data_IF_065348783307
#
_entry.id   IF_065348783307
#
_cell.length_a   1.000
_cell.length_b   1.000
_cell.length_c   1.000
_cell.angle_alpha   90.00
_cell.angle_beta   90.00
_cell.angle_gamma   90.00
#
_symmetry.space_group_name_H-M   'P 1'
#
loop_
_entity.id
_entity.type
_entity.pdbx_description
1 polymer ?
#
# COMPACT_ATOMS: atom_id res chain seq x y z
N UNK A 1 13.00 1.40 -22.74
CA UNK A 1 12.02 1.05 -23.81
C UNK A 1 10.64 1.73 -23.51
N UNK A 2 10.65 2.77 -24.19
CA UNK A 2 9.92 3.67 -24.41
C UNK A 2 8.41 2.95 -24.11
N UNK A 3 7.89 2.78 -22.88
CA UNK A 3 6.18 2.80 -22.77
C UNK A 3 4.99 3.37 -23.74
N UNK A 4 4.62 3.08 -24.84
CA UNK A 4 3.67 3.47 -25.69
C UNK A 4 2.68 3.46 -25.07
N UNK A 5 1.96 4.64 -24.10
CA UNK A 5 0.69 4.20 -23.68
C UNK A 5 -0.37 4.56 -24.85
N UNK A 6 -1.70 3.32 -24.81
CA UNK A 6 -2.60 3.66 -25.79
C UNK A 6 -4.06 3.73 -25.09
N UNK A 7 -4.82 4.40 -25.35
CA UNK A 7 -6.43 4.55 -25.21
C UNK A 7 -7.16 3.95 -25.72
N UNK A 8 -8.10 3.06 -24.99
CA UNK A 8 -8.96 1.85 -26.37
C UNK A 8 -10.23 2.22 -25.46
N UNK A 9 -10.94 2.92 -26.41
CA UNK A 9 -12.69 3.44 -26.33
C UNK A 9 -13.46 2.10 -26.79
N UNK A 10 -14.16 1.39 -25.48
CA UNK A 10 -15.07 -0.28 -25.96
C UNK A 10 -16.62 0.24 -26.34
N UNK A 11 -16.83 1.08 -26.68
CA UNK A 11 -18.54 1.59 -26.62
C UNK A 11 -18.90 2.36 -25.54
N UNK A 12 -20.29 2.62 -25.42
CA UNK A 12 -21.43 3.02 -24.24
C UNK A 12 -22.80 2.05 -24.49
N UNK A 13 -22.88 0.92 -25.60
CA UNK A 13 -23.71 0.12 -25.73
C UNK A 13 -23.84 -0.97 -24.77
N UNK A 14 -22.77 -1.28 -24.34
CA UNK A 14 -22.58 -3.08 -23.71
C UNK A 14 -21.61 -2.62 -22.84
N UNK A 15 -22.42 -3.61 -21.27
CA UNK A 15 -21.75 -3.34 -20.23
C UNK A 15 -19.87 -3.40 -20.39
N UNK A 16 -19.30 -2.83 -19.80
CA UNK A 16 -17.84 -2.53 -20.13
C UNK A 16 -16.90 -3.91 -19.85
N UNK A 17 -17.69 -4.75 -19.14
CA UNK A 17 -16.61 -5.83 -18.72
C UNK A 17 -16.70 -6.50 -19.73
N UNK A 18 -17.74 -7.43 -20.72
CA UNK A 18 -18.17 -8.21 -21.66
C UNK A 18 -17.35 -7.69 -23.13
N UNK A 19 -17.57 -6.22 -22.97
CA UNK A 19 -16.92 -5.39 -24.07
C UNK A 19 -15.06 -5.88 -24.11
N UNK A 20 -14.59 -5.29 -23.23
CA UNK A 20 -13.33 -5.24 -22.60
C UNK A 20 -12.86 -6.80 -22.76
N UNK A 21 -13.63 -7.98 -22.51
CA UNK A 21 -13.17 -9.21 -22.68
C UNK A 21 -13.27 -9.60 -24.38
N UNK A 22 -14.16 -9.31 -25.03
CA UNK A 22 -14.28 -9.62 -26.47
C UNK A 22 -13.06 -8.96 -27.12
N UNK A 23 -12.77 -7.70 -26.56
CA UNK A 23 -11.47 -6.77 -27.12
C UNK A 23 -10.47 -7.55 -26.50
N UNK A 24 -9.76 -8.11 -25.30
CA UNK A 24 -8.61 -8.93 -25.54
C UNK A 24 -8.58 -10.45 -26.12
N UNK A 25 -9.95 -11.02 -26.50
CA UNK A 25 -9.78 -12.12 -27.36
C UNK A 25 -9.66 -12.02 -28.76
N UNK A 26 -10.20 -10.85 -28.98
CA UNK A 26 -9.83 -10.70 -30.22
C UNK A 26 -8.74 -10.44 -30.64
N UNK A 27 -7.99 -9.39 -29.91
CA UNK A 27 -6.49 -8.48 -30.25
C UNK A 27 -5.65 -9.93 -29.86
N UNK A 28 -5.42 -10.42 -28.72
CA UNK A 28 -4.82 -11.58 -27.99
C UNK A 28 -4.82 -12.94 -28.05
N UNK A 29 -6.02 -13.07 -28.96
CA UNK A 29 -6.67 -14.90 -29.06
C UNK A 29 -6.61 -15.41 -27.66
N UNK A 30 -6.56 -16.82 -27.63
CA UNK A 30 -7.01 -17.21 -26.23
C UNK A 30 -6.08 -17.62 -25.09
N UNK A 31 -4.44 -17.59 -25.48
CA UNK A 31 -3.29 -17.00 -24.54
C UNK A 31 -3.38 -15.33 -24.21
N UNK A 32 -3.85 -15.75 -22.89
CA UNK A 32 -3.55 -14.15 -22.46
C UNK A 32 -2.52 -14.08 -20.94
N UNK A 33 -1.51 -15.56 -21.29
CA UNK A 33 -0.76 -15.51 -19.86
C UNK A 33 0.21 -14.18 -20.11
N UNK A 34 0.83 -13.74 -21.06
CA UNK A 34 1.44 -13.09 -21.13
C UNK A 34 1.11 -11.43 -21.05
N UNK A 35 -0.26 -11.14 -20.39
CA UNK A 35 -0.99 -9.50 -19.93
C UNK A 35 -0.62 -10.05 -18.80
N UNK A 36 -0.82 -8.05 -18.29
CA UNK A 36 -1.13 -8.24 -16.63
C UNK A 36 -2.03 -7.33 -16.86
N UNK A 37 -3.49 -7.63 -16.57
CA UNK A 37 -5.23 -6.30 -16.41
C UNK A 37 -5.06 -6.39 -15.01
N UNK A 38 -5.08 -4.43 -14.72
CA UNK A 38 -5.45 -3.65 -13.70
C UNK A 38 -6.90 -3.83 -13.53
N UNK A 39 -7.72 -3.93 -12.88
CA UNK A 39 -8.88 -3.53 -12.72
C UNK A 39 -8.51 -2.90 -11.31
N UNK A 40 -10.47 -1.63 -10.77
CA UNK A 40 -10.67 -1.16 -10.10
C UNK A 40 -10.74 -1.68 -8.33
N UNK A 41 -10.96 -3.26 -8.48
CA UNK A 41 -11.22 -3.67 -7.64
C UNK A 41 -10.97 -5.43 -7.59
N UNK A 42 -11.06 -6.53 -6.71
CA UNK A 42 -11.34 -7.94 -6.81
C UNK A 42 -12.64 -8.05 -7.87
N UNK A 43 -13.73 -7.84 -6.90
CA UNK A 43 -14.86 -8.16 -7.80
C UNK A 43 -15.17 -7.78 -9.65
N UNK A 44 -14.84 -6.81 -9.89
CA UNK A 44 -14.28 -6.41 -11.09
C UNK A 44 -13.24 -8.11 -12.10
N UNK A 45 -12.43 -7.87 -11.35
CA UNK A 45 -11.38 -8.87 -11.63
C UNK A 45 -11.60 -10.16 -11.71
N UNK A 46 -12.70 -10.81 -10.90
CA UNK A 46 -13.45 -11.99 -10.75
C UNK A 46 -14.37 -11.83 -11.99
N UNK A 47 -15.14 -10.92 -11.89
CA UNK A 47 -16.08 -10.80 -13.53
C UNK A 47 -15.40 -10.79 -15.01
N UNK A 48 -14.19 -10.20 -15.18
CA UNK A 48 -13.73 -10.17 -16.41
C UNK A 48 -13.31 -11.67 -16.26
N UNK A 49 -12.39 -12.41 -15.23
CA UNK A 49 -12.01 -13.71 -15.82
C UNK A 49 -13.54 -14.79 -15.82
N UNK A 50 -14.49 -14.54 -15.56
CA UNK A 50 -15.89 -14.82 -15.48
C UNK A 50 -16.06 -14.85 -17.16
N UNK A 51 -16.07 -13.58 -17.29
CA UNK A 51 -16.44 -13.27 -19.11
C UNK A 51 -15.24 -13.88 -19.99
N UNK A 52 -14.48 -13.92 -19.88
CA UNK A 52 -13.33 -14.52 -20.92
C UNK A 52 -13.57 -16.15 -20.86
N UNK A 53 -13.47 -16.87 -19.80
CA UNK A 53 -14.34 -17.81 -19.53
C UNK A 53 -15.43 -18.59 -20.21
N UNK A 54 -16.28 -17.91 -20.04
CA UNK A 54 -17.53 -18.11 -21.11
C UNK A 54 -17.08 -18.03 -22.45
N UNK A 55 -16.51 -16.58 -22.80
CA UNK A 55 -16.04 -16.73 -24.13
C UNK A 55 -15.25 -17.75 -24.89
N UNK A 56 -14.36 -17.33 -24.50
CA UNK A 56 -12.82 -18.27 -25.02
C UNK A 56 -12.96 -20.02 -24.48
N UNK A 57 -13.83 -20.59 -23.31
CA UNK A 57 -14.15 -21.68 -22.86
C UNK A 57 -12.64 -22.46 -22.74
N UNK A 58 -12.92 -23.66 -22.72
CA UNK A 58 -11.39 -24.49 -22.03
C UNK A 58 -10.08 -24.36 -22.45
N UNK A 59 -9.93 -23.31 -23.60
CA UNK A 59 -8.58 -23.32 -24.32
C UNK A 59 -8.47 -21.98 -23.71
N UNK A 60 -9.17 -21.22 -22.92
CA UNK A 60 -8.23 -20.12 -22.42
C UNK A 60 -7.28 -20.30 -21.33
N UNK A 61 -6.42 -19.49 -21.35
CA UNK A 61 -4.97 -19.23 -20.96
C UNK A 61 -5.40 -17.99 -20.61
N UNK A 62 -5.99 -17.87 -18.95
CA UNK A 62 -5.84 -16.14 -18.43
C UNK A 62 -5.12 -15.41 -18.47
N UNK A 63 -4.87 -13.81 -18.57
CA UNK A 63 -4.14 -13.27 -17.89
C UNK A 63 -4.03 -13.28 -16.21
N UNK A 64 -3.04 -12.54 -16.16
CA UNK A 64 -2.77 -11.82 -14.65
C UNK A 64 -3.39 -10.75 -14.43
N UNK A 65 -4.52 -11.25 -13.92
CA UNK A 65 -5.74 -10.19 -13.29
C UNK A 65 -5.02 -9.64 -11.96
N UNK A 66 -4.54 -8.30 -11.53
CA UNK A 66 -4.29 -7.35 -10.56
C UNK A 66 -5.25 -6.38 -10.32
N UNK A 67 -5.42 -5.85 -8.90
CA UNK A 67 -6.00 -4.60 -8.64
C UNK A 67 -5.08 -3.49 -8.89
N UNK A 68 -5.95 -2.32 -9.49
CA UNK A 68 -4.52 -1.14 -9.04
C UNK A 68 -3.54 -0.35 -7.98
N UNK A 69 -3.77 -1.28 -6.75
CA UNK A 69 -2.88 -1.28 -6.28
C UNK A 69 -1.83 -2.56 -5.83
N UNK A 70 -2.23 -3.57 -6.37
CA UNK A 70 -1.17 -4.88 -6.54
C UNK A 70 -0.61 -4.43 -8.05
N UNK A 71 -1.15 -3.67 -8.81
CA UNK A 71 -0.63 -2.93 -10.40
C UNK A 71 1.04 -3.00 -10.00
N UNK A 72 1.10 -2.07 -9.07
CA UNK A 72 2.25 -1.37 -8.40
C UNK A 72 3.39 -2.58 -8.05
N UNK A 73 3.07 -3.66 -7.17
CA UNK A 73 3.98 -4.97 -6.53
C UNK A 73 4.20 -5.44 -7.82
N UNK A 74 3.26 -5.96 -8.87
CA UNK A 74 3.46 -6.55 -10.36
C UNK A 74 4.62 -5.77 -11.25
N UNK A 75 4.71 -4.96 -11.49
CA UNK A 75 5.39 -4.08 -12.01
C UNK A 75 7.02 -3.36 -11.50
N UNK A 76 6.28 -3.51 -10.10
CA UNK A 76 8.28 -2.97 -8.98
C UNK A 76 8.25 -4.15 -8.09
N UNK A 77 9.85 -4.73 -8.52
CA UNK A 77 10.17 -5.88 -7.78
C UNK A 77 10.49 -4.84 -6.47
N UNK A 78 10.04 -5.94 -5.66
CA UNK A 78 10.41 -5.25 -4.21
C UNK A 78 11.75 -6.32 -3.23
N UNK A 79 12.82 -5.86 -3.15
CA UNK A 79 14.31 -7.11 -2.64
C UNK A 79 13.34 -7.36 -1.79
N UNK A 80 13.17 -7.42 -0.92
CA UNK A 80 12.41 -7.94 0.37
C UNK A 80 10.70 -8.33 0.95
N UNK A 81 10.88 -9.22 1.36
CA UNK A 81 9.04 -9.76 1.50
C UNK A 81 8.87 -8.46 2.68
N UNK A 82 7.41 -8.15 1.81
CA UNK A 82 6.46 -7.28 2.74
C UNK A 82 6.30 -7.91 3.43
N UNK A 83 6.24 -7.29 4.97
CA UNK A 83 5.55 -6.89 6.06
C UNK A 83 4.39 -6.96 6.62
N UNK A 84 3.64 -8.40 6.82
CA UNK A 84 2.02 -8.38 6.90
C UNK A 84 1.85 -7.27 7.88
N UNK A 85 0.07 -7.06 7.79
CA UNK A 85 -0.21 -6.35 8.64
C UNK A 85 0.10 -6.06 10.03
N UNK A 86 -0.63 -7.37 10.61
CA UNK A 86 0.35 -7.81 12.20
C UNK A 86 1.47 -7.83 12.47
N UNK A 87 2.91 -7.97 12.03
CA UNK A 87 4.50 -7.53 12.09
C UNK A 87 4.41 -6.26 12.12
N UNK A 88 3.92 -5.58 10.99
CA UNK A 88 3.68 -3.79 11.12
C UNK A 88 3.37 -3.12 12.47
N UNK A 89 1.77 -3.67 12.99
CA UNK A 89 1.28 -3.59 14.07
C UNK A 89 2.28 -3.92 15.37
N UNK A 90 2.76 -4.99 15.39
CA UNK A 90 3.54 -5.66 16.66
C UNK A 90 4.82 -4.45 16.28
N UNK A 91 5.68 -4.15 15.50
CA UNK A 91 6.60 -3.63 14.98
C UNK A 91 6.23 -2.29 15.68
N UNK A 92 5.54 -1.38 15.27
CA UNK A 92 4.87 0.14 15.60
C UNK A 92 4.53 -0.57 17.65
N UNK A 93 3.95 -1.38 17.85
CA UNK A 93 3.93 -0.96 19.42
C UNK A 93 5.53 -1.72 20.32
N UNK A 94 6.05 -2.14 19.69
CA UNK A 94 7.39 -1.99 20.22
C UNK A 94 8.25 -0.96 19.66
N UNK A 95 8.18 -0.12 18.51
CA UNK A 95 8.87 1.06 18.74
C UNK A 95 8.12 2.48 19.69
N UNK A 96 7.14 2.20 19.36
CA UNK A 96 6.52 3.14 20.88
C UNK A 96 6.81 3.02 21.89
N UNK A 97 6.63 1.59 22.58
CA UNK A 97 7.17 0.95 23.75
C UNK A 97 8.32 1.99 24.29
N UNK A 98 9.52 1.86 23.08
CA UNK A 98 10.63 2.21 23.14
C UNK A 98 11.02 3.80 23.11
N UNK A 99 10.39 4.34 23.15
CA UNK A 99 9.95 5.80 23.24
C UNK A 99 10.16 6.42 24.91
N UNK A 100 11.41 7.70 24.78
CA UNK A 100 11.46 8.00 26.06
C UNK A 100 9.76 8.83 26.39
N UNK A 101 10.17 8.96 28.08
CA UNK A 101 8.60 8.75 28.47
C UNK A 101 7.95 10.23 28.27
N UNK A 102 8.95 11.54 28.30
CA UNK A 102 8.46 12.42 27.62
C UNK A 102 7.81 12.91 25.93
N UNK A 103 8.40 11.56 25.34
CA UNK A 103 7.98 12.28 23.73
C UNK A 103 6.38 10.55 23.98
N UNK A 104 6.49 9.83 24.82
CA UNK A 104 5.32 9.06 24.69
C UNK A 104 4.22 9.99 25.44
N UNK A 105 4.60 10.91 26.32
CA UNK A 105 3.21 11.97 26.59
C UNK A 105 3.17 13.12 25.71
N UNK A 106 3.83 13.02 24.95
CA UNK A 106 3.86 14.11 23.90
C UNK A 106 2.65 13.42 22.73
N UNK A 107 2.44 12.18 22.78
CA UNK A 107 1.62 11.50 21.72
C UNK A 107 0.27 10.75 22.54
N UNK A 108 0.08 10.81 23.95
CA UNK A 108 -0.90 10.13 24.41
C UNK A 108 -1.16 10.94 25.98
N UNK A 109 -2.24 11.32 25.85
CA UNK A 109 -2.20 11.81 27.34
C UNK A 109 -2.43 11.23 28.49
N UNK A 110 -2.65 9.88 28.30
CA UNK A 110 -2.18 9.19 29.59
C UNK A 110 -1.47 7.55 29.01
N UNK A 111 -0.42 7.27 29.51
CA UNK A 111 0.53 6.33 28.67
C UNK A 111 -0.66 4.68 28.58
N UNK A 112 -0.08 3.83 27.88
CA UNK A 112 -0.61 2.22 27.69
C UNK A 112 0.36 1.99 29.17
N UNK A 113 -0.87 0.85 29.53
CA UNK A 113 0.04 0.09 30.77
C UNK A 113 -0.75 -1.15 30.61
N UNK A 114 -1.58 -1.64 29.22
CA UNK A 114 -1.71 -2.96 28.78
C UNK A 114 -1.30 -3.39 27.86
N UNK A 115 -1.13 -4.35 27.50
CA UNK A 115 -0.44 -4.72 25.80
C UNK A 115 -2.06 -4.72 25.08
N UNK A 116 -2.71 -4.24 25.49
CA UNK A 116 -3.97 -4.20 24.17
C UNK A 116 -4.22 -3.02 24.14
N UNK A 117 -3.96 -2.04 25.10
CA UNK A 117 -3.92 -0.53 24.76
C UNK A 117 -2.67 -0.10 24.08
N UNK A 118 -1.53 -0.29 24.60
CA UNK A 118 0.00 -0.60 23.27
C UNK A 118 -0.54 -1.29 22.01
N UNK A 119 -1.01 -2.01 22.01
CA UNK A 119 -1.34 -2.54 20.30
C UNK A 119 -2.31 -1.75 19.81
N UNK A 120 -3.69 -0.85 20.36
CA UNK A 120 -4.25 0.06 19.78
C UNK A 120 -3.88 1.43 19.44
N UNK A 121 -2.68 2.07 20.11
CA UNK A 121 -1.71 3.14 19.53
C UNK A 121 -0.99 3.17 18.90
N UNK A 122 -0.87 1.77 18.57
CA UNK A 122 0.27 1.26 17.42
C UNK A 122 -0.82 0.79 16.19
N UNK A 123 -2.28 0.97 16.42
CA UNK A 123 -2.78 0.35 15.39
C UNK A 123 -3.52 2.33 14.35
N UNK A 124 -3.46 3.21 15.89
CA UNK A 124 -3.30 4.47 15.19
C UNK A 124 -2.48 5.12 14.33
N UNK A 125 -1.31 4.91 15.09
CA UNK A 125 0.02 5.29 14.13
C UNK A 125 0.26 4.76 13.01
N UNK A 126 0.08 3.49 13.31
CA UNK A 126 0.09 2.66 11.86
C UNK A 126 -1.09 2.77 10.65
N UNK A 127 -2.55 3.46 11.05
CA UNK A 127 -3.15 4.00 10.03
C UNK A 127 -2.55 5.15 9.50
N UNK A 128 -2.37 6.22 10.11
CA UNK A 128 -1.72 7.35 10.03
C UNK A 128 -0.42 7.53 8.90
N UNK A 129 0.27 6.50 9.51
CA UNK A 129 1.56 5.95 8.39
C UNK A 129 0.76 5.91 7.13
N UNK A 130 -0.15 5.06 6.95
CA UNK A 130 -0.89 4.32 5.85
C UNK A 130 -1.19 5.37 4.61
N UNK A 131 -2.12 6.68 5.85
CA UNK A 131 -2.27 7.54 5.06
C UNK A 131 -1.72 8.62 3.92
N UNK A 132 -0.64 8.87 4.92
CA UNK A 132 0.63 9.52 4.50
C UNK A 132 1.44 8.61 3.45
N UNK A 133 1.74 7.35 3.45
CA UNK A 133 2.46 6.34 2.60
C UNK A 133 2.64 6.37 1.12
N UNK A 134 1.23 6.57 0.62
CA UNK A 134 0.36 6.54 -0.95
C UNK A 134 1.33 8.01 -1.34
N UNK A 135 0.93 8.80 -0.73
CA UNK A 135 1.62 10.41 -1.12
C UNK A 135 3.25 10.42 -0.99
N UNK A 136 3.83 9.45 -0.52
CA UNK A 136 5.29 9.25 -0.29
C UNK A 136 6.05 10.12 0.86
N UNK A 137 4.99 10.39 1.65
CA UNK A 137 5.54 10.90 3.02
C UNK A 137 5.48 10.49 3.91
N UNK A 138 6.70 10.70 4.97
CA UNK A 138 7.32 10.13 6.17
C UNK A 138 6.83 11.38 6.95
N UNK A 139 6.58 10.52 8.64
CA UNK A 139 6.84 11.47 9.44
C UNK A 139 7.63 12.96 9.09
N UNK A 140 8.68 12.70 9.21
CA UNK A 140 9.75 13.67 8.85
C UNK A 140 9.45 15.15 8.11
N UNK A 141 8.93 14.08 6.56
CA UNK A 141 8.40 15.10 5.83
C UNK A 141 7.16 16.15 6.32
N UNK A 142 6.11 15.87 7.44
CA UNK A 142 4.95 16.20 7.73
C UNK A 142 5.92 17.50 9.03
N UNK A 143 6.38 16.84 9.71
CA UNK A 143 7.33 17.74 10.79
C UNK A 143 8.06 18.83 10.10
N UNK A 144 8.81 18.42 8.28
CA UNK A 144 9.39 19.97 8.20
C UNK A 144 8.39 20.82 7.72
N UNK A 145 7.05 20.34 7.04
CA UNK A 145 6.22 20.93 6.52
C UNK A 145 5.54 21.97 7.45
N UNK A 146 5.73 21.48 8.54
CA UNK A 146 4.80 22.02 9.76
C UNK A 146 5.63 23.19 10.52
N UNK A 147 6.75 22.88 10.26
CA UNK A 147 7.38 24.29 10.78
C UNK A 147 7.24 25.38 9.65
N UNK A 148 6.91 25.01 8.67
CA UNK A 148 6.02 26.18 7.79
C UNK A 148 4.93 27.03 7.92
N UNK A 149 4.11 26.26 8.80
CA UNK A 149 2.54 26.54 8.84
C UNK A 149 2.33 27.08 10.50
N UNK A 150 3.49 27.67 10.91
CA UNK A 150 3.29 28.32 12.63
C UNK A 150 2.74 27.10 14.00
N UNK A 151 3.05 26.20 13.28
CA UNK A 151 2.70 24.70 14.96
C UNK A 151 2.73 25.22 15.90
N UNK A 152 1.87 25.15 16.75
CA UNK A 152 2.05 24.80 18.25
C UNK A 152 3.06 24.25 18.57
N UNK A 153 3.84 24.71 19.55
CA UNK A 153 5.21 23.91 20.63
C UNK A 153 4.74 22.39 20.73
N UNK A 154 3.52 22.04 20.74
CA UNK A 154 3.25 20.94 21.13
C UNK A 154 3.07 19.75 19.96
N UNK A 155 2.30 20.58 19.05
CA UNK A 155 2.31 19.63 18.05
C UNK A 155 3.58 19.39 17.21
N UNK A 156 4.40 20.41 17.47
CA UNK A 156 6.28 19.85 16.85
C UNK A 156 6.28 18.91 18.12
N UNK A 157 6.59 19.05 18.89
CA UNK A 157 6.50 17.61 19.63
C UNK A 157 5.93 16.32 19.46
N UNK A 158 4.82 16.10 19.33
CA UNK A 158 4.07 15.09 18.43
C UNK A 158 4.43 14.95 17.39
N UNK A 159 5.24 15.55 16.51
CA UNK A 159 5.25 15.09 15.12
C UNK A 159 6.79 14.88 15.12
N UNK A 160 8.10 15.39 16.34
CA UNK A 160 9.26 14.55 16.06
C UNK A 160 9.27 13.05 17.29
N UNK A 161 8.01 13.06 17.83
CA UNK A 161 7.82 11.51 18.62
C UNK A 161 7.78 10.26 18.13
N UNK A 162 6.70 11.08 16.71
CA UNK A 162 6.44 10.00 15.87
C UNK A 162 7.63 10.04 15.13
N UNK A 163 8.42 10.97 14.16
CA UNK A 163 9.17 10.27 13.60
C UNK A 163 10.33 9.58 14.40
N UNK A 164 10.72 9.40 15.45
CA UNK A 164 11.28 8.43 16.77
C UNK A 164 10.95 7.49 16.22
N UNK A 165 9.66 7.47 16.35
CA UNK A 165 8.95 6.12 16.39
C UNK A 165 9.02 5.40 15.15
N UNK A 166 8.75 6.35 13.58
CA UNK A 166 8.98 5.63 12.68
C UNK A 166 10.36 4.89 12.56
N UNK A 167 11.58 5.87 12.78
CA UNK A 167 12.90 5.28 12.76
C UNK A 167 13.00 4.11 14.08
N UNK A 168 12.46 3.75 14.92
CA UNK A 168 12.87 2.22 15.61
C UNK A 168 12.10 1.67 14.59
N UNK A 169 10.89 2.02 14.19
CA UNK A 169 10.03 1.10 13.59
C UNK A 169 10.75 0.70 12.09
N UNK A 170 11.13 1.27 11.74
CA UNK A 170 11.96 0.66 10.50
C UNK A 170 13.04 -0.14 10.44
N UNK A 171 14.14 0.33 11.76
CA UNK A 171 14.83 -0.18 12.34
C UNK A 171 14.14 -1.89 12.93
N UNK A 172 13.27 -2.54 13.36
CA UNK A 172 12.78 -3.33 13.49
C UNK A 172 12.06 -4.22 12.56
N UNK A 173 11.92 -3.63 11.47
CA UNK A 173 11.65 -4.16 9.87
C UNK A 173 12.59 -4.31 9.26
N UNK A 174 13.87 -3.69 9.33
CA UNK A 174 14.95 -4.28 8.47
C UNK A 174 15.64 -5.15 8.97
N UNK A 175 15.77 -5.20 10.94
CA UNK A 175 16.44 -6.34 11.96
C UNK A 175 15.42 -7.67 11.36
N UNK A 176 14.36 -7.90 11.10
CA UNK A 176 13.45 -8.67 10.59
C UNK A 176 13.32 -9.14 9.20
N UNK A 177 14.43 -8.40 8.43
CA UNK A 177 14.76 -8.98 6.78
C UNK A 177 13.40 -8.66 6.19
N UNK A 178 12.38 -7.63 6.56
CA UNK A 178 11.31 -7.43 6.22
C UNK A 178 11.20 -6.61 5.63
N UNK A 179 10.15 -5.40 4.72
CA UNK A 179 9.92 -3.88 4.15
C UNK A 179 8.81 -3.16 4.62
N UNK A 180 8.12 -2.94 4.89
CA UNK A 180 6.87 -2.06 4.53
C UNK A 180 6.33 -1.52 3.28
N UNK A 181 4.98 -1.88 2.69
CA UNK A 181 5.00 -2.01 1.36
C UNK A 181 5.23 -0.88 0.54
N UNK A 182 4.45 0.37 1.30
CA UNK A 182 4.31 1.68 0.59
C UNK A 182 5.95 2.06 0.31
N UNK A 183 7.11 1.78 1.61
CA UNK A 183 8.52 2.32 1.42
C UNK A 183 9.37 1.60 0.62
N UNK A 184 9.09 0.04 1.04
CA UNK A 184 9.66 -0.80 -0.32
C UNK A 184 9.47 -0.43 -1.63
N UNK A 185 8.55 0.04 -2.33
CA UNK A 185 7.74 0.69 -3.38
C UNK A 185 8.66 1.89 -3.70
N UNK A 186 8.52 2.52 -3.02
CA UNK A 186 9.22 3.96 -3.00
C UNK A 186 10.62 4.10 -3.19
N UNK A 187 11.26 2.82 -2.45
CA UNK A 187 12.57 2.35 -2.53
C UNK A 187 13.57 2.31 -4.17
N UNK A 188 12.37 1.36 -4.60
CA UNK A 188 12.33 1.36 -5.88
C UNK A 188 12.27 1.19 -7.20
N UNK A 189 11.77 3.02 -6.98
CA UNK A 189 11.29 3.74 -8.26
C UNK A 189 12.45 4.86 -8.07
#
# INVERSE_FOLDING_TARGET
MSATSRCVFLGWTDPFLPGAADWLLERHGRDLAHLVVALPGSRAARALVEHLARKAGSELVPPRVVTQGELVDALVPVERPVASRLARTLAWSRALHELPRAELEALVAKAPESASEWLRLAEVVRALHGELAPEGLSFADVARRGERLDWTEGEARRWSALVRAQTHWRALLERAGVCAPHEGRSAAI
#
